data_IF_253602826380
#
_entry.id   IF_253602826380
#
_cell.length_a   1.000
_cell.length_b   1.000
_cell.length_c   1.000
_cell.angle_alpha   90.00
_cell.angle_beta   90.00
_cell.angle_gamma   90.00
#
_symmetry.space_group_name_H-M   'P 1'
#
loop_
_entity.id
_entity.type
_entity.pdbx_description
1 polymer ?
#
# COMPACT_ATOMS: atom_id res chain seq x y z
N UNK A 1 9.03 -5.73 12.27
CA UNK A 1 9.31 -6.49 10.75
C UNK A 1 9.97 -6.04 10.26
N UNK A 2 11.51 -6.68 9.70
CA UNK A 2 11.89 -5.64 8.52
C UNK A 2 12.22 -6.66 7.00
N UNK A 3 11.53 -7.61 7.10
CA UNK A 3 11.16 -8.90 6.19
C UNK A 3 9.95 -9.38 5.90
N UNK A 4 9.28 -9.70 4.50
CA UNK A 4 8.27 -10.19 4.29
C UNK A 4 8.48 -11.60 4.95
N UNK A 5 7.05 -11.86 5.76
CA UNK A 5 6.50 -12.79 6.34
C UNK A 5 5.58 -13.83 5.88
N UNK A 6 5.26 -13.47 4.90
CA UNK A 6 3.97 -14.30 3.82
C UNK A 6 2.82 -14.78 4.86
N UNK A 7 2.46 -13.53 5.48
CA UNK A 7 1.09 -13.30 6.51
C UNK A 7 0.80 -11.70 5.72
N UNK A 8 -0.50 -11.38 4.97
CA UNK A 8 -0.68 -10.28 4.52
C UNK A 8 -0.47 -9.15 5.53
N UNK A 9 -1.25 -9.05 7.03
CA UNK A 9 -1.58 -8.21 8.18
C UNK A 9 -0.17 -7.68 8.25
N UNK A 10 0.84 -8.66 8.77
CA UNK A 10 2.35 -7.90 8.69
C UNK A 10 2.86 -7.22 7.39
N UNK A 11 2.53 -7.90 6.54
CA UNK A 11 3.67 -7.31 5.48
C UNK A 11 3.07 -6.08 4.60
N UNK A 12 1.40 -5.82 5.03
CA UNK A 12 1.26 -4.50 4.24
C UNK A 12 1.60 -3.46 5.45
N UNK A 13 2.35 -3.62 6.67
CA UNK A 13 2.55 -2.85 7.40
C UNK A 13 4.29 -2.47 7.60
N UNK A 14 5.01 -3.15 6.43
CA UNK A 14 6.03 -2.86 6.56
C UNK A 14 6.68 -1.47 5.99
N UNK A 15 7.91 -0.86 6.80
CA UNK A 15 8.29 0.13 6.62
C UNK A 15 8.32 0.35 4.99
N UNK A 16 8.23 1.13 4.16
CA UNK A 16 9.02 1.19 2.93
C UNK A 16 8.29 0.23 1.96
N UNK A 17 7.15 -0.60 1.95
CA UNK A 17 5.98 -1.48 1.44
C UNK A 17 4.82 -0.24 1.43
N UNK A 18 4.04 -0.91 -0.11
CA UNK A 18 2.97 -0.36 -0.21
C UNK A 18 1.92 -1.00 -0.47
N UNK A 19 0.64 -1.20 0.56
CA UNK A 19 -0.73 -2.18 -0.18
C UNK A 19 -1.77 -1.19 -1.14
N UNK A 20 -1.51 -1.89 -1.89
CA UNK A 20 -3.03 -1.66 -2.71
C UNK A 20 -4.25 -2.52 -2.97
N UNK A 21 -5.61 -2.49 -2.63
CA UNK A 21 -6.59 -3.16 -2.52
C UNK A 21 -7.87 -3.18 -3.35
N UNK A 22 -7.62 -4.26 -4.17
CA UNK A 22 -8.56 -4.52 -5.02
C UNK A 22 -10.17 -4.65 -5.31
N UNK A 23 -11.00 -4.74 -5.36
CA UNK A 23 -12.49 -4.94 -5.09
C UNK A 23 -12.79 -4.14 -4.03
N UNK A 24 -13.91 -4.94 -3.17
CA UNK A 24 -14.81 -4.49 -1.99
C UNK A 24 -13.99 -2.79 -1.42
N UNK A 25 -14.51 -1.55 -1.15
CA UNK A 25 -14.17 -0.47 -0.60
C UNK A 25 -14.83 -0.93 1.00
N UNK A 26 -14.45 -0.44 2.14
CA UNK A 26 -14.53 -0.28 3.14
C UNK A 26 -15.99 1.33 3.15
N UNK A 27 -16.94 0.70 4.03
CA UNK A 27 -18.14 2.04 3.59
C UNK A 27 -17.55 3.56 4.40
N UNK A 28 -16.57 3.48 4.89
CA UNK A 28 -15.59 4.44 5.67
C UNK A 28 -14.90 5.32 4.63
N UNK A 29 -14.74 4.86 3.28
CA UNK A 29 -14.11 6.09 2.14
C UNK A 29 -14.75 6.36 1.53
N UNK A 30 -15.91 6.73 1.33
CA UNK A 30 -16.97 7.53 0.54
C UNK A 30 -17.99 6.20 -0.12
N UNK A 31 -18.20 6.60 -1.24
CA UNK A 31 -19.40 5.65 -2.13
C UNK A 31 -18.40 4.46 -2.36
N UNK A 32 -18.53 3.08 -1.81
CA UNK A 32 -17.60 2.71 -1.84
C UNK A 32 -17.68 1.63 -3.31
N UNK A 33 -16.41 0.97 -4.18
CA UNK A 33 -17.13 0.19 -4.75
C UNK A 33 -17.71 -1.53 -4.41
N UNK A 34 -18.41 -1.99 -4.77
CA UNK A 34 -19.34 -3.02 -4.02
C UNK A 34 -18.64 -4.48 -5.28
N UNK A 35 -18.22 -5.14 -4.31
CA UNK A 35 -17.30 -6.43 -5.12
C UNK A 35 -17.66 -7.53 -3.82
N UNK A 36 -17.52 -8.54 -4.27
CA UNK A 36 -17.40 -9.97 -3.27
C UNK A 36 -15.85 -10.29 -2.95
N UNK A 37 -15.13 -9.80 -3.82
CA UNK A 37 -13.36 -9.71 -3.59
C UNK A 37 -13.21 -8.79 -3.04
N UNK A 38 -11.89 -8.49 -1.70
CA UNK A 38 -11.03 -7.45 -1.64
C UNK A 38 -9.92 -8.27 -1.33
N UNK A 39 -8.85 -7.63 -2.38
CA UNK A 39 -7.73 -8.70 -2.83
C UNK A 39 -6.49 -7.10 -2.56
N UNK A 40 -5.74 -7.50 -1.48
CA UNK A 40 -4.22 -7.31 -1.05
C UNK A 40 -2.82 -7.49 -1.87
N UNK A 41 -2.67 -6.30 -2.53
CA UNK A 41 -1.33 -6.53 -3.17
C UNK A 41 -0.25 -5.24 -2.21
N UNK A 42 0.93 -6.21 -1.42
CA UNK A 42 1.74 -5.90 -0.98
C UNK A 42 3.30 -5.91 -2.29
N UNK A 43 3.31 -4.33 -2.30
CA UNK A 43 4.61 -3.77 -2.78
C UNK A 43 6.39 -3.27 -1.93
N UNK A 44 7.36 -4.28 -2.03
CA UNK A 44 8.40 -3.44 -1.69
C UNK A 44 8.89 -2.22 -2.40
N UNK A 45 8.82 -1.07 -2.19
CA UNK A 45 9.06 0.39 -2.35
C UNK A 45 10.64 0.38 -2.18
N UNK A 46 11.88 -0.67 -1.39
CA UNK A 46 13.12 0.18 -1.22
C UNK A 46 13.81 -0.20 -2.60
N UNK A 47 13.43 -1.12 -3.35
CA UNK A 47 14.36 -0.67 -4.70
C UNK A 47 13.72 0.05 -5.94
N UNK A 48 14.12 1.43 -5.72
CA UNK A 48 14.02 2.47 -7.03
C UNK A 48 11.91 2.61 -7.14
N UNK A 49 11.28 2.27 -5.70
CA UNK A 49 10.02 2.89 -5.78
C UNK A 49 9.81 4.52 -5.43
N UNK A 50 8.78 4.73 -6.05
CA UNK A 50 8.55 6.51 -5.69
C UNK A 50 6.89 5.92 -5.17
N UNK A 51 6.32 6.73 -4.47
CA UNK A 51 4.77 7.40 -4.41
C UNK A 51 5.00 8.69 -4.63
N UNK A 52 3.97 9.42 -5.83
CA UNK A 52 3.83 10.48 -6.27
C UNK A 52 1.90 10.85 -5.66
N UNK A 53 1.51 12.11 -5.02
CA UNK A 53 0.88 12.45 -4.74
C UNK A 53 0.55 13.82 -5.08
N UNK A 54 -0.31 14.22 -5.95
CA UNK A 54 -0.40 15.38 -6.50
C UNK A 54 0.68 16.29 -7.23
N UNK A 55 0.89 15.32 -8.21
CA UNK A 55 2.45 16.10 -8.65
C UNK A 55 3.88 16.19 -7.84
N UNK A 56 3.57 15.29 -6.56
CA UNK A 56 5.22 15.58 -5.94
C UNK A 56 5.26 14.01 -5.43
N UNK A 57 6.34 14.00 -5.36
CA UNK A 57 6.75 12.80 -4.79
C UNK A 57 6.85 12.66 -3.26
N UNK A 58 6.31 12.03 -2.73
CA UNK A 58 5.88 11.95 -1.41
C UNK A 58 6.62 11.01 -0.53
N UNK A 59 7.25 9.73 -0.92
CA UNK A 59 7.95 8.68 -0.69
C UNK A 59 9.13 8.33 -1.68
N UNK A 60 10.22 8.24 -1.47
CA UNK A 60 11.61 7.52 -2.37
C UNK A 60 11.96 6.76 -2.00
N UNK A 61 12.08 5.42 -2.86
CA UNK A 61 13.53 4.21 -2.30
C UNK A 61 12.66 3.95 -0.93
N UNK A 62 11.05 4.17 -0.50
CA UNK A 62 11.12 3.47 1.00
C UNK A 62 10.67 4.38 1.71
N UNK A 63 11.32 5.71 2.00
CA UNK A 63 11.99 6.56 2.94
C UNK A 63 10.85 8.42 2.79
N UNK A 64 10.41 8.00 3.17
CA UNK A 64 9.37 10.05 3.41
C UNK A 64 10.33 10.67 2.71
N UNK A 65 9.66 11.88 2.50
CA UNK A 65 10.27 12.70 2.12
C UNK A 65 9.64 14.06 2.23
N UNK A 66 8.88 14.17 3.25
CA UNK A 66 7.85 15.11 4.20
C UNK A 66 9.02 15.37 5.84
#
# INVERSE_FOLDING_TARGET
>A
ITKFTKNWLFDEKISGSIHLAFGMAYKEGGDPNKSAIHWDIVKDLRKNGKIIADGKVIQKNGKWLI
#
